data_IF_598848578827
#
_entry.id   IF_598848578827
#
_cell.length_a   1.000
_cell.length_b   1.000
_cell.length_c   1.000
_cell.angle_alpha   90.00
_cell.angle_beta   90.00
_cell.angle_gamma   90.00
#
_symmetry.space_group_name_H-M   'P 1'
#
loop_
_entity.id
_entity.type
_entity.pdbx_description
1 polymer ?
#
# COMPACT_ATOMS: atom_id res chain seq x y z
N UNK A 1 22.91 1.00 24.08
CA UNK A 1 22.26 1.50 22.92
C UNK A 1 20.56 1.90 23.09
N UNK A 2 20.60 3.37 22.94
CA UNK A 2 19.00 3.97 23.13
C UNK A 2 18.56 3.54 21.53
N UNK A 3 17.40 3.40 21.51
CA UNK A 3 16.83 3.66 19.90
C UNK A 3 17.17 4.26 19.41
N UNK A 4 17.20 5.43 18.96
CA UNK A 4 17.77 6.86 18.31
C UNK A 4 18.99 6.62 18.26
N UNK A 5 20.02 5.81 19.00
CA UNK A 5 21.16 5.61 18.59
C UNK A 5 21.15 4.86 17.12
N UNK A 6 20.22 3.63 17.05
CA UNK A 6 20.13 3.01 16.06
C UNK A 6 19.60 3.46 14.56
N UNK A 7 18.17 4.05 14.90
CA UNK A 7 17.82 5.02 13.98
C UNK A 7 16.98 6.12 14.42
N UNK A 8 16.80 7.13 13.39
CA UNK A 8 16.99 8.82 13.73
C UNK A 8 15.80 9.33 13.12
N UNK A 9 15.19 9.79 13.28
CA UNK A 9 14.19 10.96 12.22
C UNK A 9 15.43 11.78 11.55
N UNK A 10 15.69 12.27 10.71
CA UNK A 10 15.94 13.54 9.90
C UNK A 10 15.43 13.91 8.82
N UNK A 11 15.80 15.18 8.89
CA UNK A 11 14.96 15.81 7.27
C UNK A 11 14.91 14.74 5.65
N UNK A 12 15.92 13.83 5.77
CA UNK A 12 15.80 13.14 4.40
C UNK A 12 15.00 11.93 4.97
N UNK A 13 13.90 11.56 6.16
CA UNK A 13 13.25 10.41 6.69
C UNK A 13 13.79 9.63 7.52
N UNK A 14 14.04 8.58 7.90
CA UNK A 14 14.38 7.79 8.88
C UNK A 14 15.82 7.34 8.51
N UNK A 15 16.67 7.51 9.32
CA UNK A 15 18.07 7.18 9.15
C UNK A 15 18.53 6.49 10.26
N UNK A 16 19.88 5.10 9.99
CA UNK A 16 20.27 3.99 10.48
C UNK A 16 21.73 5.10 10.75
N UNK A 17 22.23 5.49 11.39
CA UNK A 17 23.48 6.79 11.31
C UNK A 17 24.54 5.85 11.53
N UNK A 18 24.35 4.60 11.70
CA UNK A 18 25.56 3.39 12.48
C UNK A 18 25.67 2.95 10.98
N UNK A 19 24.39 2.16 10.28
CA UNK A 19 24.72 1.64 8.81
C UNK A 19 24.59 2.39 7.99
N UNK A 20 24.63 3.86 7.52
CA UNK A 20 24.80 4.90 7.08
C UNK A 20 24.01 4.69 5.62
N UNK A 21 22.43 4.45 6.12
CA UNK A 21 21.40 4.42 5.04
C UNK A 21 20.38 4.77 5.62
N UNK A 22 19.40 5.42 5.00
CA UNK A 22 18.24 5.81 5.12
C UNK A 22 16.54 4.93 4.68
N UNK A 23 16.11 4.55 5.62
CA UNK A 23 14.65 3.69 5.31
C UNK A 23 13.32 4.85 4.34
N UNK A 24 13.04 4.74 3.43
CA UNK A 24 12.35 5.29 2.86
C UNK A 24 11.77 6.32 2.48
N UNK A 25 13.52 7.26 1.81
CA UNK A 25 13.69 8.46 2.07
C UNK A 25 13.15 9.80 1.16
N UNK A 26 12.70 10.51 1.83
CA UNK A 26 11.82 11.32 1.07
C UNK A 26 12.44 12.24 0.10
N UNK A 27 14.14 12.36 0.01
CA UNK A 27 14.92 13.15 -1.13
C UNK A 27 16.01 12.45 -1.16
N UNK A 28 16.55 12.01 -2.48
CA UNK A 28 18.00 11.76 -2.86
C UNK A 28 18.42 11.65 -1.75
N UNK A 29 19.53 10.16 -1.54
CA UNK A 29 20.22 9.93 -0.27
C UNK A 29 21.43 9.13 -1.11
N UNK A 30 22.43 9.15 -0.64
CA UNK A 30 23.67 7.79 -0.98
C UNK A 30 22.79 6.54 -0.76
N UNK A 31 22.48 6.05 0.00
CA UNK A 31 22.10 4.61 0.47
C UNK A 31 20.34 4.74 1.04
N UNK A 32 19.42 4.24 0.36
CA UNK A 32 18.12 3.80 0.47
C UNK A 32 17.76 2.26 0.93
N UNK A 33 17.43 1.94 1.87
CA UNK A 33 16.54 1.31 2.41
C UNK A 33 15.16 1.00 1.80
N UNK A 34 14.59 0.73 0.85
CA UNK A 34 12.99 1.14 0.66
C UNK A 34 12.07 -0.43 0.86
N UNK A 35 11.41 -0.13 1.42
CA UNK A 35 10.41 -0.96 2.19
C UNK A 35 9.24 -1.56 0.93
N UNK A 36 8.36 -1.01 -0.10
CA UNK A 36 7.91 -1.11 -0.86
C UNK A 36 7.66 -0.56 -1.78
N UNK A 37 6.89 -0.44 -3.03
CA UNK A 37 6.95 -0.34 -4.30
C UNK A 37 5.77 1.35 -4.65
N UNK A 38 5.52 2.00 -3.33
CA UNK A 38 4.05 3.50 -3.73
C UNK A 38 5.19 4.44 -3.51
N UNK A 39 4.58 5.29 -4.19
CA UNK A 39 5.97 6.61 -5.21
C UNK A 39 6.07 7.41 -3.55
N UNK A 40 5.44 7.12 -2.47
CA UNK A 40 5.79 8.16 -1.07
C UNK A 40 7.18 7.42 -0.73
N UNK A 41 7.35 5.72 -0.69
CA UNK A 41 8.26 5.81 -0.28
C UNK A 41 9.45 4.73 -1.29
N UNK A 42 8.75 4.62 -2.36
CA UNK A 42 9.88 4.42 -3.54
C UNK A 42 10.24 5.45 -4.33
N UNK A 43 11.17 6.57 -4.41
CA UNK A 43 11.42 7.45 -4.71
C UNK A 43 12.48 6.96 -5.58
N UNK A 44 12.87 7.89 -6.62
CA UNK A 44 14.27 7.76 -8.09
C UNK A 44 15.30 8.98 -7.33
N UNK A 45 16.43 8.73 -7.70
CA UNK A 45 17.73 9.93 -7.57
C UNK A 45 18.30 9.17 -6.49
N UNK A 46 18.41 8.06 -5.70
CA UNK A 46 19.31 7.59 -5.11
C UNK A 46 20.60 7.08 -5.38
N UNK A 47 22.14 7.01 -5.00
CA UNK A 47 23.31 6.94 -5.37
C UNK A 47 22.98 5.16 -5.11
N UNK A 48 22.00 4.35 -4.52
CA UNK A 48 22.26 2.95 -4.19
C UNK A 48 20.34 2.34 -3.47
N UNK A 49 19.94 1.54 -4.14
CA UNK A 49 19.19 1.12 -3.24
C UNK A 49 18.89 -0.30 -2.96
N UNK A 50 18.64 -0.74 -1.75
CA UNK A 50 18.59 -2.04 -1.66
C UNK A 50 16.90 -2.22 -1.02
N UNK A 51 16.39 -3.28 -2.15
CA UNK A 51 15.04 -3.56 -2.08
C UNK A 51 14.46 -5.08 -2.16
N UNK A 52 13.65 -5.58 -2.19
CA UNK A 52 12.97 -6.78 -2.80
C UNK A 52 13.12 -6.74 -4.22
N UNK A 53 13.42 -7.57 -4.93
CA UNK A 53 13.15 -7.50 -6.22
C UNK A 53 11.88 -7.36 -7.19
N UNK A 54 10.47 -7.62 -6.65
CA UNK A 54 9.85 -6.73 -7.07
C UNK A 54 9.55 -5.36 -6.25
N UNK A 55 10.23 -4.92 -5.36
CA UNK A 55 10.06 -3.27 -5.60
C UNK A 55 11.00 -3.19 -6.28
N UNK A 56 12.43 -3.50 -6.89
CA UNK A 56 13.52 -2.68 -7.73
C UNK A 56 12.73 -2.61 -8.80
N UNK A 57 11.60 -3.88 -9.45
CA UNK A 57 11.24 -4.26 -11.04
C UNK A 57 10.04 -2.72 -10.99
N UNK A 58 8.97 -2.70 -9.73
CA UNK A 58 8.14 -1.49 -9.53
C UNK A 58 8.73 -0.08 -9.98
N UNK A 59 10.01 0.24 -9.47
CA UNK A 59 10.56 1.48 -9.73
C UNK A 59 10.87 1.24 -10.62
N UNK A 60 11.41 0.40 -11.65
CA UNK A 60 11.98 0.65 -12.92
C UNK A 60 10.76 0.65 -13.62
N UNK A 61 9.71 -0.24 -13.55
CA UNK A 61 8.80 0.19 -13.95
C UNK A 61 7.79 1.70 -13.90
N UNK A 62 8.15 2.50 -13.04
CA UNK A 62 7.71 3.72 -12.95
C UNK A 62 8.91 4.89 -13.26
N UNK A 63 9.72 4.85 -13.18
CA UNK A 63 11.13 5.58 -13.01
C UNK A 63 11.95 5.66 -14.29
N UNK A 64 11.93 4.14 -14.84
CA UNK A 64 12.56 3.81 -16.17
C UNK A 64 14.33 3.20 -15.17
N UNK A 65 15.22 2.43 -16.43
CA UNK A 65 16.24 1.48 -15.77
C UNK A 65 17.23 2.47 -15.08
N UNK A 66 17.13 3.62 -14.58
CA UNK A 66 18.43 4.78 -14.25
C UNK A 66 17.68 5.61 -13.41
N UNK A 67 16.70 4.87 -12.72
CA UNK A 67 16.13 5.02 -11.16
C UNK A 67 17.17 5.24 -10.29
N UNK A 68 18.16 4.54 -9.61
CA UNK A 68 19.27 4.62 -8.73
C UNK A 68 20.74 4.40 -9.59
N UNK A 69 21.81 4.72 -9.01
CA UNK A 69 23.10 4.59 -10.08
C UNK A 69 22.95 3.17 -9.39
N UNK A 70 23.15 2.20 -8.82
CA UNK A 70 23.30 0.82 -8.22
C UNK A 70 22.15 0.54 -7.40
N UNK A 71 21.93 -0.95 -8.15
CA UNK A 71 20.76 -1.50 -7.17
C UNK A 71 21.26 -2.97 -6.36
N UNK A 72 20.19 -3.40 -5.04
CA UNK A 72 20.88 -5.03 -4.37
C UNK A 72 19.15 -4.73 -4.21
N UNK A 73 19.00 -6.40 -5.08
CA UNK A 73 18.05 -7.50 -4.36
C UNK A 73 18.35 -7.91 -3.06
N UNK A 74 16.96 -7.59 -2.33
CA UNK A 74 17.25 -8.98 -0.85
C UNK A 74 15.82 -10.27 -1.08
N UNK A 75 16.19 -10.95 -0.64
CA UNK A 75 15.04 -11.95 -0.87
C UNK A 75 14.45 -11.38 0.91
N UNK A 76 13.51 -12.22 1.11
CA UNK A 76 12.90 -12.39 2.24
C UNK A 76 13.36 -13.53 3.65
N UNK A 77 13.88 -13.20 4.45
CA UNK A 77 14.32 -13.80 5.46
C UNK A 77 16.00 -13.37 5.27
N UNK A 78 16.73 -13.05 4.22
CA UNK A 78 17.81 -12.87 3.97
C UNK A 78 18.22 -11.43 4.85
N UNK A 79 19.65 -11.55 5.22
CA UNK A 79 20.51 -10.69 6.37
C UNK A 79 21.78 -10.34 5.83
N UNK A 80 21.49 -8.80 5.54
CA UNK A 80 22.95 -7.87 4.58
C UNK A 80 23.49 -7.23 6.21
N UNK A 81 24.72 -7.08 5.99
CA UNK A 81 25.24 -6.05 6.85
C UNK A 81 26.02 -4.87 6.47
N UNK A 82 25.19 -3.76 6.48
CA UNK A 82 25.51 -2.04 6.11
C UNK A 82 25.98 -1.49 7.30
N UNK A 83 26.98 -1.27 7.77
CA UNK A 83 28.01 -0.56 7.94
C UNK A 83 28.05 -0.83 9.91
N UNK A 84 27.99 -1.97 9.86
CA UNK A 84 28.20 -2.93 10.89
C UNK A 84 26.82 -3.23 11.38
N UNK A 85 25.98 -2.56 10.89
CA UNK A 85 24.39 -3.15 11.54
C UNK A 85 23.46 -4.27 10.86
N UNK A 86 22.84 -5.30 11.26
CA UNK A 86 22.62 -6.26 10.56
C UNK A 86 20.82 -5.75 9.80
N UNK A 87 20.63 -6.20 8.92
CA UNK A 87 19.22 -5.72 8.40
C UNK A 87 18.58 -6.95 7.77
N UNK A 88 17.81 -7.38 8.03
CA UNK A 88 16.78 -8.12 7.39
C UNK A 88 15.92 -7.91 6.97
N UNK A 89 14.90 -8.30 5.77
CA UNK A 89 13.77 -7.86 5.32
C UNK A 89 12.58 -9.56 5.72
N UNK A 90 11.33 -8.71 5.92
CA UNK A 90 10.40 -9.62 6.35
C UNK A 90 9.12 -8.82 5.55
N UNK A 91 8.01 -10.06 5.25
CA UNK A 91 7.14 -9.22 4.69
C UNK A 91 5.75 -8.86 5.11
N UNK A 92 5.74 -7.67 4.42
CA UNK A 92 4.69 -6.60 4.97
C UNK A 92 3.34 -6.81 4.58
N UNK A 93 2.85 -7.91 3.76
CA UNK A 93 1.55 -7.88 3.37
C UNK A 93 0.77 -7.01 2.93
N UNK A 94 1.47 -5.82 2.26
CA UNK A 94 1.36 -4.88 1.67
C UNK A 94 0.72 -4.52 0.07
N UNK A 95 1.43 -4.61 -0.58
CA UNK A 95 2.26 -5.05 -2.16
C UNK A 95 2.97 -6.05 -2.75
N UNK A 96 2.93 -6.68 -3.73
CA UNK A 96 3.94 -7.12 -4.10
C UNK A 96 5.12 -6.61 -4.03
N UNK A 97 5.90 -7.69 -3.19
CA UNK A 97 7.27 -7.12 -2.48
C UNK A 97 7.33 -6.21 -1.40
N UNK A 98 6.34 -5.89 -0.95
CA UNK A 98 6.30 -4.72 -0.03
C UNK A 98 6.95 -5.67 1.78
N UNK A 99 7.77 -5.16 1.86
CA UNK A 99 8.50 -5.68 3.12
C UNK A 99 8.94 -4.72 4.57
N UNK A 100 8.78 -5.52 6.08
CA UNK A 100 9.56 -4.90 7.37
C UNK A 100 10.90 -4.83 6.82
N UNK A 101 11.54 -3.61 7.79
CA UNK A 101 13.15 -3.99 7.73
C UNK A 101 13.51 -3.86 9.07
N UNK A 102 13.66 -4.83 9.53
CA UNK A 102 14.27 -5.65 10.85
C UNK A 102 16.00 -4.97 10.66
N UNK A 103 16.24 -3.97 11.95
CA UNK A 103 17.73 -3.17 11.62
C UNK A 103 18.04 -4.08 13.18
N UNK A 104 19.36 -4.90 13.11
CA UNK A 104 19.87 -5.65 14.57
C UNK A 104 20.93 -4.62 14.65
N UNK A 105 21.45 -4.24 15.83
CA UNK A 105 22.74 -3.56 16.60
C UNK A 105 23.18 -3.65 18.05
N UNK A 106 23.81 -4.32 18.60
CA UNK A 106 24.57 -4.49 19.68
C UNK A 106 23.18 -5.03 20.46
N UNK A 107 22.59 -5.90 19.98
CA UNK A 107 21.41 -6.40 20.78
C UNK A 107 20.23 -6.11 20.71
N UNK A 108 20.21 -4.83 19.98
CA UNK A 108 18.71 -4.19 19.93
C UNK A 108 18.46 -3.95 18.73
N UNK A 109 16.80 -4.56 18.90
CA UNK A 109 16.01 -5.01 17.42
C UNK A 109 15.15 -3.73 17.24
N UNK A 110 15.07 -3.02 16.17
CA UNK A 110 14.36 -1.67 15.77
C UNK A 110 13.65 -2.93 14.73
N UNK A 111 12.20 -2.63 14.33
CA UNK A 111 11.63 -3.07 12.86
C UNK A 111 10.93 -1.90 12.73
N UNK A 112 10.71 -1.71 11.41
CA UNK A 112 10.11 -0.73 10.63
C UNK A 112 9.36 -1.29 9.51
N UNK A 113 7.88 -1.17 9.83
CA UNK A 113 7.06 -1.86 9.29
C UNK A 113 6.90 -1.51 7.73
N UNK A 114 6.88 -0.34 7.17
CA UNK A 114 6.50 0.18 5.92
C UNK A 114 5.13 0.23 6.24
N UNK A 115 4.35 0.15 4.95
CA UNK A 115 3.00 -0.16 4.94
C UNK A 115 3.02 -1.42 5.29
N UNK A 116 1.86 -1.81 6.13
CA UNK A 116 1.83 -3.05 6.05
C UNK A 116 0.51 -3.86 6.44
N UNK A 117 -0.24 -5.02 5.69
CA UNK A 117 -1.50 -5.46 6.50
C UNK A 117 -1.19 -6.91 6.88
N UNK A 118 -1.94 -7.13 8.29
CA UNK A 118 -1.58 -8.45 8.76
C UNK A 118 -3.24 -8.94 8.70
N UNK A 119 -3.86 -8.86 7.20
CA UNK A 119 -4.92 -9.92 6.66
C UNK A 119 -4.26 -10.36 5.53
N UNK A 120 -4.26 -11.91 5.27
CA UNK A 120 -4.15 -12.29 3.66
C UNK A 120 -4.41 -11.63 2.78
N UNK A 121 -3.38 -11.28 1.22
CA UNK A 121 -3.76 -10.77 0.42
C UNK A 121 -3.50 -12.19 -1.05
N UNK A 122 -4.46 -12.22 -1.78
CA UNK A 122 -3.84 -13.33 -2.15
C UNK A 122 -2.83 -12.62 -3.73
N UNK A 123 -2.56 -11.69 -3.63
CA UNK A 123 -1.35 -10.71 -4.50
C UNK A 123 -0.23 -10.64 -4.01
N UNK A 124 -0.15 -10.65 -2.93
CA UNK A 124 2.02 -10.86 -2.18
C UNK A 124 1.87 -11.86 -0.63
N UNK A 125 3.06 -11.76 -0.24
CA UNK A 125 3.55 -12.78 0.85
C UNK A 125 2.88 -12.11 1.95
N UNK A 126 2.10 -13.21 2.38
CA UNK A 126 1.59 -12.70 3.84
C UNK A 126 2.32 -12.12 4.91
N UNK A 127 1.87 -11.24 5.75
CA UNK A 127 2.48 -10.50 6.64
C UNK A 127 3.43 -11.77 7.66
N UNK A 128 4.65 -11.15 7.83
CA UNK A 128 4.93 -12.13 8.96
C UNK A 128 5.07 -10.96 10.52
N UNK A 129 5.25 -11.41 11.55
CA UNK A 129 5.31 -10.87 12.67
C UNK A 129 6.53 -10.76 13.40
N UNK A 130 7.09 -9.44 13.27
CA UNK A 130 8.57 -9.73 13.85
C UNK A 130 8.34 -9.71 15.83
N UNK A 131 9.35 -10.08 16.51
CA UNK A 131 9.37 -9.22 17.79
C UNK A 131 10.74 -8.75 17.96
N UNK A 132 10.05 -7.54 18.47
CA UNK A 132 11.20 -6.39 18.50
C UNK A 132 11.30 -5.80 19.96
N UNK A 133 12.06 -4.59 20.23
CA UNK A 133 12.44 -3.93 21.26
C UNK A 133 12.04 -2.56 20.62
N UNK A 134 11.89 -2.29 19.54
CA UNK A 134 10.89 -0.94 19.04
C UNK A 134 10.54 -1.28 17.74
N UNK A 135 9.05 -1.28 17.58
CA UNK A 135 8.21 -1.22 16.28
C UNK A 135 8.11 0.49 15.89
N UNK A 136 8.25 0.61 14.58
CA UNK A 136 8.09 1.84 14.13
C UNK A 136 7.03 1.33 13.09
N UNK A 137 5.31 1.79 13.31
CA UNK A 137 4.51 1.39 12.53
C UNK A 137 3.56 3.04 11.88
N UNK A 138 3.11 2.30 11.32
CA UNK A 138 2.27 3.11 10.31
C UNK A 138 0.85 3.46 10.74
N UNK A 139 0.35 4.80 10.41
CA UNK A 139 -1.43 5.27 10.97
C UNK A 139 -2.06 5.68 10.16
N UNK A 140 -1.77 5.08 8.84
CA UNK A 140 -3.16 5.39 7.96
C UNK A 140 -4.23 5.13 8.32
N UNK A 141 -4.93 4.19 8.91
CA UNK A 141 -6.25 4.13 9.85
C UNK A 141 -5.53 3.79 10.91
N UNK A 142 -4.76 4.99 11.37
CA UNK A 142 -4.85 4.69 13.27
C UNK A 142 -6.00 5.81 13.92
N UNK A 143 -7.05 5.52 13.68
CA UNK A 143 -8.30 6.02 14.18
C UNK A 143 -9.01 4.74 14.31
N UNK A 144 -10.11 4.83 15.62
CA UNK A 144 -10.78 3.42 15.73
C UNK A 144 -12.20 3.28 14.65
N UNK A 145 -12.31 4.50 13.95
CA UNK A 145 -13.68 4.05 13.22
C UNK A 145 -13.37 3.54 11.94
N UNK A 146 -11.87 3.35 11.51
CA UNK A 146 -11.44 2.42 10.64
C UNK A 146 -11.26 1.00 11.55
N UNK A 147 -12.31 0.23 10.90
CA UNK A 147 -12.48 -1.12 11.09
C UNK A 147 -13.47 -1.87 9.86
N UNK A 148 -12.54 -2.11 8.76
CA UNK A 148 -12.97 -2.30 7.45
C UNK A 148 -13.72 -3.90 7.26
N UNK A 149 -13.88 -4.29 8.27
CA UNK A 149 -14.52 -5.87 8.25
C UNK A 149 -13.99 -7.06 6.99
N UNK A 150 -14.91 -7.70 6.52
CA UNK A 150 -14.37 -8.96 5.38
C UNK A 150 -14.42 -8.15 4.48
N UNK A 151 -13.21 -8.42 3.50
CA UNK A 151 -13.20 -7.64 2.25
C UNK A 151 -13.93 -8.71 0.91
N UNK A 152 -14.07 -9.76 1.35
CA UNK A 152 -15.32 -10.81 0.70
C UNK A 152 -16.36 -10.59 0.67
N UNK A 153 -16.94 -9.69 1.63
CA UNK A 153 -18.52 -9.37 1.85
C UNK A 153 -18.50 -8.09 0.74
N UNK A 154 -17.48 -7.14 0.44
CA UNK A 154 -17.27 -6.34 -0.34
C UNK A 154 -17.46 -6.63 -1.69
N UNK A 155 -16.75 -7.32 -2.39
CA UNK A 155 -16.91 -8.55 -3.07
C UNK A 155 -18.27 -9.15 -3.46
N UNK A 156 -18.50 -9.37 -2.60
CA UNK A 156 -20.07 -10.19 -2.84
C UNK A 156 -20.86 -8.83 -2.89
N UNK A 157 -20.81 -7.44 -2.55
CA UNK A 157 -21.57 -6.01 -2.68
C UNK A 157 -21.09 -5.99 -4.29
N UNK A 158 -20.49 -5.65 -4.59
CA UNK A 158 -19.62 -5.73 -5.94
C UNK A 158 -20.71 -6.63 -6.85
N UNK A 159 -20.19 -7.56 -6.90
CA UNK A 159 -21.03 -9.02 -7.64
C UNK A 159 -22.41 -8.80 -7.74
N UNK A 160 -23.18 -8.56 -6.57
CA UNK A 160 -24.54 -8.31 -6.41
C UNK A 160 -25.56 -7.31 -7.23
N UNK A 161 -24.57 -5.95 -7.17
CA UNK A 161 -24.94 -4.89 -7.96
C UNK A 161 -24.62 -5.22 -9.38
N UNK A 162 -23.64 -5.77 -10.13
CA UNK A 162 -23.43 -6.21 -11.44
C UNK A 162 -24.45 -7.25 -11.89
N UNK A 163 -24.85 -8.24 -10.46
CA UNK A 163 -25.74 -8.64 -10.84
C UNK A 163 -27.41 -7.80 -11.24
N UNK A 164 -27.92 -7.05 -10.44
CA UNK A 164 -29.13 -5.99 -10.15
C UNK A 164 -28.74 -4.99 -11.58
N UNK A 165 -27.66 -4.72 -12.66
CA UNK A 165 -27.59 -3.75 -13.45
C UNK A 165 -26.41 -4.46 -14.52
N UNK A 166 -26.80 -5.15 -14.91
CA UNK A 166 -26.49 -5.85 -16.27
C UNK A 166 -26.36 -5.41 -17.33
N UNK A 167 -26.99 -4.14 -17.75
CA UNK A 167 -26.44 -3.23 -18.82
C UNK A 167 -25.26 -1.85 -18.49
N UNK A 168 -25.54 -1.65 -16.69
CA UNK A 168 -24.63 -0.98 -16.59
C UNK A 168 -22.91 -1.43 -16.32
N UNK A 169 -21.95 -0.33 -16.60
CA UNK A 169 -20.95 -0.80 -16.39
C UNK A 169 -20.26 -0.36 -14.83
N UNK A 170 -19.45 -1.38 -14.28
CA UNK A 170 -18.79 -0.66 -12.80
C UNK A 170 -17.95 -0.43 -12.96
N UNK A 171 -17.57 1.02 -12.88
CA UNK A 171 -16.54 2.13 -12.84
C UNK A 171 -15.79 1.85 -11.40
N UNK A 172 -14.73 0.73 -11.20
CA UNK A 172 -14.01 0.70 -9.80
C UNK A 172 -13.05 1.80 -9.84
N UNK A 173 -13.17 2.68 -9.39
CA UNK A 173 -11.85 3.51 -8.90
C UNK A 173 -10.62 2.39 -7.86
N UNK A 174 -9.73 2.52 -8.34
CA UNK A 174 -8.47 1.83 -7.46
C UNK A 174 -6.88 2.39 -8.12
N UNK A 175 -6.22 2.20 -7.05
CA UNK A 175 -4.73 2.82 -6.73
C UNK A 175 -3.95 1.13 -8.12
N UNK A 176 -3.19 2.14 -9.29
CA UNK A 176 -2.71 1.21 -10.33
C UNK A 176 -2.32 0.11 -9.32
N UNK A 177 -1.19 0.50 -8.05
CA UNK A 177 -0.38 -0.75 -8.01
C UNK A 177 -0.83 -1.25 -6.65
N UNK A 178 -1.12 -2.24 -6.44
CA UNK A 178 -1.45 -3.05 -5.30
C UNK A 178 -3.09 -3.44 -5.08
N UNK A 179 -3.42 -2.38 -4.83
CA UNK A 179 -5.06 -2.47 -4.95
C UNK A 179 -6.09 -3.44 -6.15
N UNK A 180 -5.54 -2.37 -7.25
CA UNK A 180 -6.14 -3.08 -8.79
C UNK A 180 -5.63 -4.77 -8.74
N UNK A 181 -5.04 -5.31 -8.74
CA UNK A 181 -4.37 -6.27 -8.68
C UNK A 181 -5.07 -7.46 -7.25
N UNK A 182 -4.82 -6.54 -6.28
CA UNK A 182 -5.93 -7.53 -5.62
C UNK A 182 -7.45 -7.70 -5.58
N UNK A 183 -8.20 -6.51 -6.00
CA UNK A 183 -9.79 -5.96 -6.45
C UNK A 183 -9.69 -7.56 -7.72
N UNK A 184 -8.95 -7.86 -8.56
CA UNK A 184 -9.15 -8.78 -9.81
C UNK A 184 -9.18 -9.68 -9.07
N UNK A 185 -7.81 -10.64 -8.93
CA UNK A 185 -7.80 -11.71 -7.79
C UNK A 185 -9.21 -11.97 -6.81
N UNK A 186 -9.38 -10.87 -5.75
CA UNK A 186 -10.72 -11.28 -5.03
C UNK A 186 -12.03 -11.83 -6.20
N UNK A 187 -12.54 -11.00 -7.04
CA UNK A 187 -13.00 -11.33 -8.03
C UNK A 187 -12.75 -12.56 -8.16
N UNK A 188 -11.40 -12.84 -8.89
CA UNK A 188 -11.26 -14.39 -9.14
C UNK A 188 -11.57 -15.65 -8.34
N UNK A 189 -11.69 -15.51 -7.36
CA UNK A 189 -11.71 -16.08 -6.16
C UNK A 189 -12.78 -16.29 -5.43
N UNK A 190 -13.78 -15.29 -6.05
CA UNK A 190 -15.51 -15.25 -6.24
C UNK A 190 -16.43 -16.05 -7.34
N UNK A 191 -15.17 -16.20 -7.82
CA UNK A 191 -16.31 -16.89 -9.70
C UNK A 191 -16.46 -16.24 -10.53
N UNK A 192 -16.05 -14.99 -10.61
CA UNK A 192 -16.24 -13.62 -11.60
C UNK A 192 -14.94 -14.26 -13.03
N UNK A 193 -15.74 -15.05 -13.90
CA UNK A 193 -15.04 -15.17 -15.01
C UNK A 193 -15.20 -14.57 -15.91
N UNK A 194 -15.95 -13.54 -16.09
CA UNK A 194 -16.35 -12.57 -17.24
C UNK A 194 -14.55 -11.81 -17.44
N UNK A 195 -14.27 -11.36 -18.91
CA UNK A 195 -13.28 -9.96 -18.62
C UNK A 195 -13.68 -8.96 -17.46
N UNK A 196 -12.16 -8.75 -17.00
CA UNK A 196 -12.42 -7.82 -16.47
C UNK A 196 -11.56 -6.46 -16.93
N UNK A 197 -11.91 -5.37 -17.12
CA UNK A 197 -11.01 -4.53 -17.82
C UNK A 197 -10.51 -3.90 -17.26
N UNK A 198 -9.14 -2.84 -17.73
CA UNK A 198 -8.37 -2.17 -16.89
C UNK A 198 -8.21 -0.50 -17.77
N UNK A 199 -8.17 0.34 -16.77
CA UNK A 199 -7.13 1.34 -17.34
C UNK A 199 -6.74 1.94 -17.90
N UNK A 200 -5.47 2.09 -19.22
CA UNK A 200 -4.30 2.22 -19.69
C UNK A 200 -2.86 2.34 -18.35
N UNK A 201 -2.92 2.79 -17.28
CA UNK A 201 -2.53 3.34 -16.54
C UNK A 201 -2.07 1.93 -16.00
N UNK A 202 -3.32 1.07 -15.55
CA UNK A 202 -2.86 -0.13 -14.42
C UNK A 202 -2.20 -1.17 -15.39
N UNK A 203 -2.03 -1.28 -17.15
CA UNK A 203 -1.73 -2.02 -18.03
C UNK A 203 -0.42 -2.97 -17.24
N UNK A 204 0.94 -1.72 -17.53
CA UNK A 204 2.03 -2.36 -16.80
C UNK A 204 2.21 -2.98 -15.81
N UNK A 205 1.57 -2.62 -14.61
CA UNK A 205 1.76 -3.24 -12.98
C UNK A 205 1.16 -4.18 -13.17
N UNK A 206 -0.33 -4.49 -13.70
CA UNK A 206 -0.87 -5.64 -14.01
C UNK A 206 0.24 -6.73 -15.21
N UNK A 207 0.35 -6.51 -15.96
CA UNK A 207 0.78 -7.83 -16.34
C UNK A 207 2.29 -7.98 -16.00
N UNK A 208 2.99 -6.76 -15.03
CA UNK A 208 4.27 -7.24 -13.87
C UNK A 208 3.79 -8.12 -13.12
N UNK A 209 2.46 -8.19 -12.13
CA UNK A 209 1.78 -9.53 -11.10
C UNK A 209 1.73 -10.20 -12.17
N UNK A 210 1.06 -10.35 -13.16
CA UNK A 210 0.76 -11.93 -13.87
C UNK A 210 2.51 -12.56 -14.28
N UNK A 211 3.22 -11.79 -14.53
CA UNK A 211 4.82 -12.06 -15.11
C UNK A 211 5.27 -12.83 -13.38
N UNK A 212 4.82 -12.26 -12.40
CA UNK A 212 5.24 -12.90 -10.89
C UNK A 212 4.37 -14.10 -10.74
N UNK A 213 3.47 -14.88 -11.42
CA UNK A 213 2.44 -16.11 -10.98
C UNK A 213 1.51 -15.73 -10.19
N UNK A 214 1.08 -14.09 -10.24
CA UNK A 214 -0.48 -14.06 -9.65
C UNK A 214 -1.39 -14.31 -10.46
N UNK A 215 -2.30 -14.59 -10.41
CA UNK A 215 -3.32 -15.58 -11.32
C UNK A 215 -4.71 -14.12 -11.09
N UNK A 216 -4.29 -13.37 -12.37
CA UNK A 216 -5.23 -12.30 -12.92
C UNK A 216 -6.48 -12.95 -13.09
N UNK A 217 -6.47 -13.85 -13.93
CA UNK A 217 -7.22 -14.39 -15.75
C UNK A 217 -7.72 -13.29 -16.28
N UNK A 218 -8.64 -13.50 -17.12
CA UNK A 218 -9.01 -12.90 -18.73
C UNK A 218 -8.56 -10.96 -18.56
N UNK A 219 -7.46 -10.32 -18.37
CA UNK A 219 -8.01 -8.77 -18.10
C UNK A 219 -7.69 -7.76 -19.35
N UNK A 220 -8.45 -7.41 -19.47
CA UNK A 220 -8.44 -6.30 -21.21
C UNK A 220 -8.26 -4.68 -20.98
N UNK A 221 -7.55 -4.32 -21.67
CA UNK A 221 -7.51 -2.89 -22.02
C UNK A 221 -9.00 -2.57 -22.30
N UNK A 222 -9.21 -1.29 -21.48
CA UNK A 222 -11.05 -0.72 -21.58
C UNK A 222 -10.88 0.05 -23.25
N UNK A 223 -9.65 0.70 -23.50
CA UNK A 223 -9.25 1.29 -24.60
C UNK A 223 -9.89 0.68 -26.17
N UNK A 224 -9.77 -0.62 -26.14
CA UNK A 224 -9.98 -1.50 -27.37
C UNK A 224 -11.15 -2.40 -27.27
N UNK A 225 -12.08 -2.07 -26.18
CA UNK A 225 -13.56 -2.55 -25.89
C UNK A 225 -14.72 -2.19 -26.39
N UNK A 226 -15.57 -2.47 -26.96
CA UNK A 226 -16.97 -1.84 -27.62
C UNK A 226 -17.63 -1.36 -26.47
N UNK A 227 -18.94 -0.66 -27.07
CA UNK A 227 -19.67 -0.18 -26.00
C UNK A 227 -20.04 -1.83 -25.35
N UNK A 228 -20.91 -2.58 -25.95
CA UNK A 228 -21.09 -3.47 -26.25
C UNK A 228 -20.25 -4.88 -25.30
N UNK A 229 -18.94 -4.57 -24.75
CA UNK A 229 -18.65 -5.67 -24.42
C UNK A 229 -18.39 -4.88 -22.89
N UNK A 230 -17.83 -3.30 -22.88
CA UNK A 230 -18.30 -2.29 -21.55
C UNK A 230 -19.64 -2.65 -20.85
N UNK A 231 -20.82 -3.08 -21.59
CA UNK A 231 -21.84 -2.72 -20.78
C UNK A 231 -21.95 -4.20 -19.55
N UNK A 232 -22.53 -4.39 -18.33
CA UNK A 232 -22.30 -4.48 -17.63
C UNK A 232 -21.22 -5.73 -17.31
N UNK A 233 -19.85 -4.64 -17.60
CA UNK A 233 -18.36 -5.14 -17.18
C UNK A 233 -17.89 -5.01 -15.77
N UNK A 234 -16.86 -5.23 -15.12
CA UNK A 234 -16.49 -4.39 -14.30
C UNK A 234 -14.85 -3.84 -14.94
N UNK A 235 -14.98 -2.49 -14.55
CA UNK A 235 -13.58 -1.67 -15.29
C UNK A 235 -12.95 -1.34 -13.90
N UNK A 236 -11.93 -1.87 -14.13
CA UNK A 236 -10.99 -0.40 -13.10
C UNK A 236 -10.00 0.35 -13.51
N UNK A 237 -10.20 1.48 -12.77
CA UNK A 237 -9.12 2.37 -13.45
C UNK A 237 -8.70 3.66 -12.02
N UNK A 238 -7.97 4.14 -12.17
CA UNK A 238 -7.48 5.09 -11.21
C UNK A 238 -8.23 6.29 -10.29
N UNK A 239 -8.74 6.50 -9.20
CA UNK A 239 -9.66 7.01 -8.59
C UNK A 239 -10.43 7.87 -9.33
N UNK A 240 -9.28 9.24 -9.99
CA UNK A 240 -9.09 10.70 -11.10
C UNK A 240 -10.27 10.23 -12.07
N UNK A 241 -9.72 8.89 -12.46
CA UNK A 241 -10.43 9.15 -13.82
C UNK A 241 -12.05 9.23 -13.74
N UNK A 242 -12.65 8.50 -12.40
CA UNK A 242 -13.70 8.20 -12.15
C UNK A 242 -14.78 10.04 -13.30
N UNK A 243 -13.57 11.31 -12.71
CA UNK A 243 -14.12 12.23 -13.10
C UNK A 243 -14.49 12.55 -14.48
N UNK A 244 -12.99 12.31 -15.02
CA UNK A 244 -12.45 13.06 -16.08
C UNK A 244 -13.29 12.55 -17.32
N UNK A 245 -12.98 12.98 -18.87
CA UNK A 245 -13.47 12.87 -19.94
C UNK A 245 -13.15 11.57 -20.64
N UNK A 246 -12.17 10.52 -20.07
CA UNK A 246 -12.50 9.07 -19.88
C UNK A 246 -13.39 8.12 -19.32
N UNK A 247 -14.00 8.59 -18.51
CA UNK A 247 -15.33 7.93 -18.06
C UNK A 247 -16.68 7.79 -18.60
N UNK A 248 -16.60 9.14 -19.46
CA UNK A 248 -17.91 9.19 -20.36
C UNK A 248 -17.64 8.38 -21.52
N UNK A 249 -16.93 7.32 -21.83
CA UNK A 249 -17.27 6.66 -22.83
C UNK A 249 -18.27 5.40 -22.41
N UNK A 250 -18.30 5.48 -20.95
CA UNK A 250 -19.24 4.77 -20.26
C UNK A 250 -20.77 5.23 -19.93
N UNK A 251 -21.65 4.68 -20.98
CA UNK A 251 -23.12 4.97 -20.37
C UNK A 251 -23.59 4.40 -19.46
N UNK A 252 -23.98 5.68 -18.47
CA UNK A 252 -24.45 5.38 -17.34
C UNK A 252 -23.72 4.27 -16.34
N UNK A 253 -22.54 4.74 -15.82
CA UNK A 253 -21.74 3.60 -15.23
C UNK A 253 -22.30 3.73 -13.82
N UNK A 254 -22.10 2.46 -12.97
CA UNK A 254 -21.90 2.27 -11.48
C UNK A 254 -20.58 2.94 -11.20
N UNK A 255 -20.42 3.81 -10.82
CA UNK A 255 -19.22 4.66 -9.98
C UNK A 255 -19.15 3.87 -8.59
N UNK A 256 -18.05 3.09 -8.61
CA UNK A 256 -17.12 2.49 -7.40
C UNK A 256 -16.04 3.10 -7.12
N UNK A 257 -16.17 2.77 -5.72
CA UNK A 257 -14.36 3.33 -5.25
C UNK A 257 -13.99 2.58 -4.41
N UNK A 258 -12.67 1.82 -4.12
CA UNK A 258 -12.16 0.93 -3.45
C UNK A 258 -11.32 1.26 -2.59
N UNK A 259 -12.09 1.74 -1.45
CA UNK A 259 -10.46 2.22 -0.23
C UNK A 259 -10.77 2.02 0.73
N UNK A 260 -10.31 2.03 1.86
CA UNK A 260 -10.40 1.89 3.49
C UNK A 260 -11.09 2.93 3.72
N UNK A 261 -11.13 4.41 3.12
CA UNK A 261 -11.67 5.55 3.37
C UNK A 261 -13.44 5.57 3.16
N UNK A 262 -13.61 4.85 2.29
CA UNK A 262 -15.12 4.39 1.95
C UNK A 262 -15.77 3.97 3.46
N UNK A 263 -15.37 3.51 4.44
CA UNK A 263 -15.85 3.48 5.83
C UNK A 263 -16.69 5.02 6.28
N UNK A 264 -16.07 6.13 5.49
CA UNK A 264 -16.94 7.30 6.19
C UNK A 264 -17.43 7.77 5.23
N UNK A 265 -19.15 7.89 5.46
CA UNK A 265 -20.00 7.81 4.45
C UNK A 265 -19.92 8.99 3.86
N UNK A 266 -19.30 10.60 4.70
CA UNK A 266 -19.32 11.63 4.12
C UNK A 266 -18.33 11.63 2.70
N UNK A 267 -17.33 10.69 3.03
CA UNK A 267 -16.19 10.60 1.55
C UNK A 267 -16.82 10.11 0.38
N UNK A 268 -17.53 9.17 0.81
CA UNK A 268 -17.95 8.41 -0.49
C UNK A 268 -19.21 9.21 -0.98
N UNK A 269 -19.45 10.43 -0.50
CA UNK A 269 -21.04 11.15 -0.69
C UNK A 269 -20.12 12.75 -1.57
N UNK A 270 -19.19 13.01 -1.15
CA UNK A 270 -17.82 14.15 -1.43
C UNK A 270 -17.31 13.51 -2.79
N UNK A 271 -17.31 12.14 -3.02
CA UNK A 271 -16.79 11.71 -4.22
C UNK A 271 -18.00 11.59 -5.32
N UNK A 272 -19.06 11.50 -4.93
CA UNK A 272 -20.19 10.78 -5.82
C UNK A 272 -20.20 9.46 -6.21
N UNK A 273 -19.71 8.45 -5.31
CA UNK A 273 -19.51 7.31 -5.53
C UNK A 273 -20.75 6.55 -5.27
N UNK A 274 -21.52 5.64 -5.87
CA UNK A 274 -22.88 5.42 -5.71
C UNK A 274 -22.85 3.83 -4.99
N UNK A 275 -21.37 3.40 -5.42
CA UNK A 275 -21.20 1.52 -4.78
C UNK A 275 -19.95 1.71 -4.13
N UNK A 276 -19.67 2.83 -2.25
CA UNK A 276 -18.25 2.78 -1.96
C UNK A 276 -18.19 1.20 -1.57
N UNK A 277 -17.05 0.50 -1.64
CA UNK A 277 -15.99 -0.73 -1.26
C UNK A 277 -15.08 -0.71 -0.11
N UNK A 278 -15.27 -0.82 0.96
CA UNK A 278 -14.60 -0.68 2.19
C UNK A 278 -13.53 -1.77 1.79
N UNK A 279 -12.32 -1.67 1.20
CA UNK A 279 -11.05 -2.81 0.32
C UNK A 279 -10.04 -1.61 0.70
N UNK A 280 -9.11 -2.45 1.57
CA UNK A 280 -8.27 -1.63 2.05
C UNK A 280 -6.54 -3.02 1.79
N UNK A 281 -5.50 -2.16 1.69
CA UNK A 281 -4.63 -2.87 1.24
C UNK A 281 -3.24 -2.67 2.71
N UNK A 282 -3.93 -1.49 3.74
CA UNK A 282 -3.36 -1.38 5.08
C UNK A 282 -3.99 -2.09 6.22
N UNK A 283 -3.57 -2.40 7.04
CA UNK A 283 -4.25 -2.78 8.31
C UNK A 283 -4.87 -1.61 8.60
N UNK A 284 -5.78 -1.97 9.14
CA UNK A 284 -7.22 -1.44 10.06
C UNK A 284 -6.85 -0.96 11.63
N UNK A 285 -7.41 -0.67 12.11
CA UNK A 285 -7.75 0.39 13.99
C UNK A 285 -7.05 -1.24 14.57
N UNK A 286 -8.11 -2.47 14.42
CA UNK A 286 -7.59 -3.65 14.99
C UNK A 286 -6.78 -4.24 14.37
N UNK A 287 -6.25 -4.31 13.07
CA UNK A 287 -4.82 -4.63 12.59
C UNK A 287 -3.82 -4.07 13.66
N UNK A 288 -3.43 -2.86 13.59
CA UNK A 288 -2.44 -2.10 13.87
C UNK A 288 -3.00 -2.43 15.60
N UNK A 289 -3.43 -2.19 16.23
CA UNK A 289 -3.40 -2.21 17.74
C UNK A 289 -2.92 -3.98 17.79
N UNK A 290 -3.40 -4.61 17.27
CA UNK A 290 -3.33 -6.32 17.85
C UNK A 290 -1.65 -6.53 17.28
N UNK A 291 -1.12 -5.90 16.16
CA UNK A 291 0.22 -6.38 15.82
C UNK A 291 1.19 -5.52 16.66
N UNK A 292 1.08 -4.36 17.06
CA UNK A 292 1.76 -3.12 17.93
C UNK A 292 1.57 -4.16 19.15
N UNK A 293 0.60 -5.01 19.98
CA UNK A 293 0.71 -5.86 21.27
C UNK A 293 1.33 -7.30 20.95
N UNK A 294 1.49 -7.78 19.45
CA UNK A 294 1.92 -9.10 18.79
C UNK A 294 3.42 -9.27 19.21
N UNK A 295 3.75 -8.06 18.26
CA UNK A 295 5.06 -7.32 18.88
C UNK A 295 6.08 -7.65 19.95
N UNK A 296 5.75 -7.69 21.16
CA UNK A 296 6.06 -6.95 22.39
C UNK A 296 7.10 -6.06 22.32
N UNK A 297 7.09 -5.23 21.22
CA UNK A 297 7.85 -3.98 21.73
C UNK A 297 7.76 -3.17 22.96
N UNK A 298 8.46 -2.68 23.50
CA UNK A 298 8.55 -1.50 24.96
C UNK A 298 8.24 -0.07 24.13
N UNK A 299 8.72 0.24 23.04
CA UNK A 299 8.53 1.94 22.84
C UNK A 299 8.10 1.34 21.23
N UNK A 300 6.97 2.18 20.68
CA UNK A 300 6.40 2.16 19.29
C UNK A 300 6.59 3.93 18.94
N UNK A 301 7.38 3.68 17.90
CA UNK A 301 7.05 5.44 16.82
C UNK A 301 6.02 4.87 15.55
N UNK A 302 4.99 5.95 15.42
CA UNK A 302 4.05 6.37 14.66
C UNK A 302 4.51 7.05 13.70
N UNK A 303 4.39 6.86 12.02
CA UNK A 303 4.59 7.59 11.08
C UNK A 303 3.40 6.99 10.31
N UNK A 304 3.71 7.99 9.28
CA UNK A 304 2.47 7.84 8.18
C UNK A 304 1.08 7.61 8.71
N UNK A 305 0.30 8.89 8.57
CA UNK A 305 -1.34 8.80 8.38
C UNK A 305 -1.40 9.62 10.00
N UNK A 306 -2.57 9.13 10.83
CA UNK A 306 -2.59 9.68 12.23
C UNK A 306 -2.70 9.10 13.33
N UNK A 307 -1.50 9.80 13.85
CA UNK A 307 -0.15 8.95 14.57
C UNK A 307 -0.88 9.40 16.21
N UNK A 308 -1.55 10.48 16.21
CA UNK A 308 -1.49 10.87 17.45
C UNK A 308 -2.99 9.96 18.27
N UNK A 309 -3.89 9.20 17.62
CA UNK A 309 -4.60 8.15 18.94
C UNK A 309 -4.06 7.26 18.65
N UNK A 310 -2.79 6.41 17.95
CA UNK A 310 -2.23 5.57 17.69
C UNK A 310 -0.92 5.57 18.81
N UNK A 311 -0.64 6.93 18.86
CA UNK A 311 0.42 7.10 20.16
C UNK A 311 -0.52 6.92 21.36
N UNK A 312 -1.47 7.45 21.88
CA UNK A 312 -2.37 7.78 22.62
C UNK A 312 -2.90 6.19 23.12
N UNK A 313 -3.26 5.32 22.81
CA UNK A 313 -3.89 4.24 22.76
C UNK A 313 -2.68 3.11 23.41
N UNK A 314 -0.93 3.27 22.91
CA UNK A 314 -0.09 2.77 23.12
C UNK A 314 0.56 2.86 24.59
N UNK A 315 0.17 4.23 24.54
CA UNK A 315 0.39 4.88 26.50
C UNK A 315 -0.56 4.63 26.99
N UNK A 316 -1.97 4.03 26.80
CA UNK A 316 -2.48 3.70 27.72
C UNK A 316 -2.70 1.95 27.90
N UNK A 317 -1.68 1.07 27.27
CA UNK A 317 -1.24 0.23 27.07
C UNK A 317 -0.12 -0.26 28.20
N UNK A 318 0.67 1.11 28.67
CA UNK A 318 1.80 1.22 29.24
C UNK A 318 2.86 1.12 28.37
N UNK A 319 3.27 1.11 26.95
CA UNK A 319 4.26 1.11 26.36
C UNK A 319 4.42 2.11 25.98
N UNK A 320 5.84 2.93 26.00
CA UNK A 320 6.88 3.92 25.62
C UNK A 320 5.96 4.32 23.87
N UNK A 321 5.25 5.32 23.46
CA UNK A 321 4.86 5.45 22.32
C UNK A 321 5.16 7.10 21.98
N UNK A 322 5.94 7.61 20.46
CA UNK A 322 5.98 8.53 20.31
C UNK A 322 5.54 9.06 18.64
N UNK A 323 4.94 10.32 18.16
CA UNK A 323 5.37 10.08 16.48
C UNK A 323 6.39 10.34 15.65
N UNK A 324 6.45 10.03 14.88
CA UNK A 324 7.99 10.65 14.09
C UNK A 324 7.71 11.55 13.19
N UNK A 325 6.85 12.25 13.16
CA UNK A 325 6.50 13.61 12.26
C UNK A 325 6.67 14.02 11.13
N UNK A 326 7.23 12.67 10.29
CA UNK A 326 8.03 12.34 9.24
C UNK A 326 6.87 13.17 7.98
N UNK A 327 7.86 14.71 7.43
CA UNK A 327 7.00 14.93 6.03
C UNK A 327 7.26 14.32 5.19
N UNK A 328 6.13 13.97 4.24
CA UNK A 328 6.44 13.53 2.45
C UNK A 328 6.23 12.06 2.46
N UNK A 329 5.57 11.77 3.26
CA UNK A 329 4.78 10.64 3.13
C UNK A 329 3.49 11.16 2.64
N UNK A 330 2.81 10.57 2.05
CA UNK A 330 1.30 11.44 1.33
C UNK A 330 0.41 9.77 1.30
N UNK A 331 -0.33 9.74 1.89
CA UNK A 331 -1.36 8.82 1.46
C UNK A 331 -2.31 8.86 -0.21
N UNK A 332 -1.77 7.87 -0.73
CA UNK A 332 -1.87 8.00 -2.31
C UNK A 332 -3.87 7.52 -1.48
N UNK A 333 -4.35 7.24 -1.09
CA UNK A 333 -5.71 7.59 -0.74
C UNK A 333 -6.29 8.35 -0.81
N UNK A 334 -5.58 9.77 -0.03
CA UNK A 334 -5.94 11.02 0.49
C UNK A 334 -5.31 12.31 -0.57
N UNK A 335 -4.27 11.35 -1.47
CA UNK A 335 -3.79 12.62 -2.67
C UNK A 335 -5.09 12.75 -3.95
N UNK A 336 -6.04 11.98 -3.93
CA UNK A 336 -7.33 12.02 -4.67
C UNK A 336 -8.44 12.94 -3.87
N UNK A 337 -8.56 13.37 -2.50
CA UNK A 337 -9.13 14.14 -1.61
C UNK A 337 -8.51 15.77 -1.51
N UNK A 338 -7.38 16.05 -2.10
CA UNK A 338 -7.38 16.91 -2.52
C UNK A 338 -6.63 17.71 -3.34
N UNK A 339 -7.70 17.76 -4.27
CA UNK A 339 -7.99 18.41 -5.57
C UNK A 339 -8.19 19.69 -5.36
N UNK A 340 -7.06 21.00 -5.24
CA UNK A 340 -7.22 22.07 -5.02
C UNK A 340 -8.99 22.68 -5.41
N UNK A 341 -9.95 23.30 -4.82
CA UNK A 341 -10.89 24.04 -5.57
C UNK A 341 -10.22 25.24 -5.75
N UNK A 342 -10.51 25.51 -7.33
CA UNK A 342 -10.55 26.58 -7.79
C UNK A 342 -9.14 27.62 -7.90
N UNK A 343 -8.37 27.47 -9.17
CA UNK A 343 -8.15 28.38 -9.58
C UNK A 343 -8.60 29.19 -10.70
#
# INVERSE_FOLDING_TARGET
MRPDDVLLRTSAGLCCKVGGFHIDPTRAVDKAVITHGHSDHARAGHRAVLATQETLDLMRLRYGENFAAATQAIRYGETVTLGGVRVTFHPAGHVLGSAQVCVEANGLRVVASGDYKNVADPTCTPFELIRCNVFITEATFGLPVFRHGDPAAEIAKLLHSVGLFPDRAHLVGAYPLGKAQRLIAMLREAGYDRPIYVHGAMEKTTRYYESRGIHLGRVELARGATKAELAGSITLCPPSTLKEVWSRRFPDPVTCFASGWMRVRARARQHLVELPLIISDHADWDGLTATIAATGASDIWVTHGQEEALVHWSLTQGLQARPLDIVGYGDEDEAVTQTPAEA
#
